data_IF_621140463748
#
_entry.id   IF_621140463748
#
_cell.length_a   1.000
_cell.length_b   1.000
_cell.length_c   1.000
_cell.angle_alpha   90.00
_cell.angle_beta   90.00
_cell.angle_gamma   90.00
#
_symmetry.space_group_name_H-M   'P 1'
#
loop_
_entity.id
_entity.type
_entity.pdbx_description
1 polymer ?
#
# COMPACT_ATOMS: atom_id res chain seq x y z
N UNK A 1 -0.37 13.04 7.11
CA UNK A 1 -0.85 12.16 6.53
C UNK A 1 -0.78 13.06 4.92
N UNK A 2 -2.00 13.82 4.70
CA UNK A 2 -2.47 14.47 3.18
C UNK A 2 -1.62 15.75 2.93
N UNK A 3 -0.93 16.45 4.35
CA UNK A 3 -0.25 17.43 3.68
C UNK A 3 1.27 16.77 3.21
N UNK A 4 1.71 15.71 3.94
CA UNK A 4 2.93 15.24 3.77
C UNK A 4 3.16 14.63 2.62
N UNK A 5 1.85 13.69 1.99
CA UNK A 5 1.76 13.10 0.55
C UNK A 5 1.42 14.45 -0.39
N UNK A 6 0.71 15.44 -0.43
CA UNK A 6 0.88 16.32 -1.68
C UNK A 6 2.32 17.07 -1.86
N UNK A 7 3.02 16.56 -0.80
CA UNK A 7 4.54 17.43 -1.11
C UNK A 7 5.46 16.58 -1.48
N UNK A 8 5.34 15.33 -1.19
CA UNK A 8 6.34 13.88 -1.15
C UNK A 8 6.47 14.19 -3.37
N UNK A 9 7.38 13.74 -3.45
CA UNK A 9 7.71 13.16 -4.91
C UNK A 9 7.22 12.02 -5.33
N UNK A 10 7.57 10.40 -3.74
CA UNK A 10 6.95 9.38 -4.01
C UNK A 10 6.23 9.17 -2.42
N UNK A 11 5.08 8.20 -2.35
CA UNK A 11 4.47 7.52 -1.36
C UNK A 11 4.38 6.32 -1.75
N UNK A 12 4.85 5.90 -0.64
CA UNK A 12 5.02 3.87 -0.61
C UNK A 12 3.87 3.42 0.36
N UNK A 13 3.07 2.47 -0.11
CA UNK A 13 2.58 1.91 1.43
C UNK A 13 2.92 0.62 1.77
N UNK A 14 3.37 -0.01 2.67
CA UNK A 14 4.21 -0.51 3.49
C UNK A 14 3.29 -1.09 4.18
N UNK A 15 2.20 -2.20 3.39
CA UNK A 15 1.05 -3.41 4.33
C UNK A 15 1.48 -4.79 3.67
N UNK A 16 0.88 -5.52 4.87
CA UNK A 16 1.42 -6.62 4.83
C UNK A 16 0.46 -7.16 3.89
N UNK A 17 1.20 -8.39 3.01
CA UNK A 17 0.99 -8.98 2.28
C UNK A 17 -0.36 -10.24 2.21
N UNK A 18 -1.53 -9.96 2.78
CA UNK A 18 -2.46 -10.19 3.50
C UNK A 18 -3.89 -9.26 3.26
N UNK A 19 -4.97 -10.21 2.64
CA UNK A 19 -6.30 -9.42 2.26
C UNK A 19 -6.49 -7.82 3.23
N UNK A 20 -6.26 -7.95 4.15
CA UNK A 20 -6.53 -7.02 5.40
C UNK A 20 -5.32 -5.53 4.95
N UNK A 21 -4.39 -6.09 4.90
CA UNK A 21 -3.76 -5.06 4.14
C UNK A 21 -3.46 -4.54 3.32
N UNK A 22 -3.67 -5.03 2.10
CA UNK A 22 -3.91 -4.56 0.85
C UNK A 22 -5.60 -3.95 0.69
N UNK A 23 -6.50 -3.84 1.79
CA UNK A 23 -7.60 -3.18 1.86
C UNK A 23 -7.15 -2.07 2.57
N UNK A 24 -6.51 -2.04 3.77
CA UNK A 24 -5.92 -0.60 4.12
C UNK A 24 -5.17 0.12 3.64
N UNK A 25 -4.20 -0.66 2.19
CA UNK A 25 -3.35 -0.03 2.01
C UNK A 25 -4.18 1.10 0.61
N UNK A 26 -5.20 0.26 0.17
CA UNK A 26 -5.98 0.87 -0.83
C UNK A 26 -6.61 1.79 -0.30
N UNK A 27 -7.35 1.91 0.83
CA UNK A 27 -8.08 2.97 1.45
C UNK A 27 -7.43 4.19 1.91
N UNK A 28 -5.98 3.94 2.16
CA UNK A 28 -5.33 4.91 2.13
C UNK A 28 -5.02 5.54 0.59
N UNK A 29 -4.34 4.87 -0.15
CA UNK A 29 -4.26 5.57 -1.42
C UNK A 29 -5.79 6.02 -1.97
N UNK A 30 -6.91 5.89 -1.58
CA UNK A 30 -7.96 6.51 -2.13
C UNK A 30 -8.51 7.59 -0.89
N UNK A 31 -7.73 7.99 0.24
CA UNK A 31 -7.77 9.17 0.84
C UNK A 31 -6.71 9.45 0.54
N UNK A 32 -5.73 9.51 0.03
CA UNK A 32 -4.58 10.27 -0.26
C UNK A 32 -4.59 11.05 -2.25
N UNK A 33 -5.74 10.34 -2.40
CA UNK A 33 -5.94 10.88 -3.99
C UNK A 33 -4.46 10.01 -4.95
N UNK A 34 -3.81 9.24 -4.56
CA UNK A 34 -3.13 8.36 -5.33
C UNK A 34 -3.56 7.63 -6.79
N UNK A 35 -2.39 7.71 -7.80
CA UNK A 35 -2.67 7.78 -8.96
C UNK A 35 -2.14 6.20 -9.11
N UNK A 36 -2.22 4.65 -8.97
CA UNK A 36 -0.99 3.84 -8.88
C UNK A 36 -0.07 3.90 -7.87
N UNK A 37 -0.64 3.32 -6.44
CA UNK A 37 -0.02 3.42 -5.48
C UNK A 37 1.26 2.61 -5.02
N UNK A 38 1.90 3.09 -4.76
CA UNK A 38 3.49 1.93 -4.59
C UNK A 38 3.27 0.98 -3.76
N UNK A 39 2.90 0.05 -3.89
CA UNK A 39 2.69 -1.09 -2.31
C UNK A 39 4.38 -1.53 -2.64
N UNK A 40 4.87 -2.05 -0.55
CA UNK A 40 6.48 -2.67 -0.65
C UNK A 40 5.63 -3.61 0.68
N UNK A 41 6.53 -4.63 0.41
CA UNK A 41 6.45 -5.68 1.87
C UNK A 41 7.62 -6.18 1.48
N UNK A 42 7.75 -6.12 3.12
CA UNK A 42 9.30 -7.29 3.44
C UNK A 42 9.00 -7.84 4.91
N UNK A 43 9.23 -8.50 5.13
CA UNK A 43 8.98 -9.96 6.59
C UNK A 43 9.59 -9.63 7.32
N UNK A 44 10.70 -8.68 7.36
CA UNK A 44 11.60 -8.26 8.44
C UNK A 44 11.97 -6.62 8.43
N UNK A 45 11.90 -6.00 9.44
CA UNK A 45 12.26 -4.59 9.83
C UNK A 45 13.95 -4.72 9.38
N UNK A 46 14.67 -4.62 8.51
CA UNK A 46 16.56 -4.58 8.44
C UNK A 46 16.09 -3.55 7.27
N UNK A 47 17.42 -2.92 7.45
CA UNK A 47 17.63 -2.03 6.04
C UNK A 47 17.64 -2.62 4.86
N UNK A 48 18.49 -3.85 4.36
CA UNK A 48 18.41 -4.44 3.00
C UNK A 48 17.19 -4.76 2.75
N UNK A 49 16.19 -5.29 3.86
CA UNK A 49 15.04 -5.87 3.26
C UNK A 49 13.98 -5.00 2.59
N UNK A 50 14.07 -3.92 3.35
CA UNK A 50 13.20 -2.10 3.41
C UNK A 50 13.80 -1.78 2.01
N UNK A 51 15.22 -1.26 1.98
CA UNK A 51 15.72 -1.24 0.47
C UNK A 51 15.17 -1.79 -0.41
N UNK A 52 15.71 -3.10 -0.42
CA UNK A 52 14.58 -3.93 -1.84
C UNK A 52 14.08 -3.71 -2.00
N UNK A 53 13.06 -3.98 -1.26
CA UNK A 53 11.49 -3.88 -1.62
C UNK A 53 10.99 -2.25 -1.96
N UNK A 54 11.47 -1.06 -1.32
CA UNK A 54 11.49 0.20 -1.95
C UNK A 54 12.30 -0.19 -3.45
N UNK A 55 13.14 -0.77 -3.75
CA UNK A 55 13.68 -0.68 -5.14
C UNK A 55 12.77 -1.65 -6.34
N UNK A 56 12.05 -2.44 -5.51
CA UNK A 56 10.89 -3.44 -6.30
C UNK A 56 9.41 -3.11 -5.77
N UNK A 57 9.02 -1.89 -6.25
CA UNK A 57 7.70 -1.99 -5.62
C UNK A 57 6.34 -2.37 -6.99
N UNK A 58 5.74 -2.82 -5.74
CA UNK A 58 4.42 -3.80 -6.46
C UNK A 58 2.86 -2.67 -6.65
N UNK A 59 2.47 -3.24 -7.44
CA UNK A 59 0.70 -2.75 -7.18
C UNK A 59 0.31 -3.41 -5.96
N UNK A 60 -0.58 -2.68 -5.66
CA UNK A 60 -1.75 -3.35 -4.52
C UNK A 60 -2.70 -4.18 -5.61
N UNK A 61 -3.24 -5.40 -4.61
CA UNK A 61 -3.57 -6.55 -5.30
C UNK A 61 -5.33 -6.24 -4.65
N UNK A 62 -5.60 -5.81 -6.52
CA UNK A 62 -7.62 -5.67 -6.63
C UNK A 62 -7.97 -6.74 -5.95
N UNK A 63 -7.40 -7.63 -6.40
CA UNK A 63 -8.42 -9.24 -5.93
C UNK A 63 -8.17 -9.69 -4.63
N UNK A 64 -7.83 -9.43 -4.13
CA UNK A 64 -7.66 -9.11 -2.23
C UNK A 64 -8.65 -7.99 -1.91
N UNK A 65 -8.48 -7.08 -2.24
CA UNK A 65 -9.50 -5.78 -2.07
C UNK A 65 -11.12 -6.25 -2.33
N UNK A 66 -11.27 -6.85 -2.95
CA UNK A 66 -12.82 -7.10 -3.44
C UNK A 66 -13.83 -8.07 -2.64
N UNK A 67 -13.20 -8.52 -1.60
CA UNK A 67 -13.97 -9.92 -1.19
C UNK A 67 -14.26 -9.05 0.10
N UNK A 68 -14.01 -7.85 0.59
CA UNK A 68 -14.46 -7.22 2.08
C UNK A 68 -15.20 -6.09 1.98
N UNK A 69 -15.99 -5.16 0.62
CA UNK A 69 -16.68 -5.42 0.59
C UNK A 69 -18.28 -5.36 -0.18
N UNK A 70 -18.07 -6.72 -0.31
CA UNK A 70 -19.19 -7.81 0.04
C UNK A 70 -20.35 -8.38 1.19
N UNK A 71 -19.53 -8.02 2.54
CA UNK A 71 -19.93 -8.04 3.50
C UNK A 71 -20.76 -7.06 3.89
N UNK A 72 -21.29 -5.62 3.51
CA UNK A 72 -21.98 -4.69 3.89
C UNK A 72 -22.70 -4.40 2.85
N UNK A 73 -23.47 -4.79 2.38
CA UNK A 73 -25.12 -4.40 1.77
C UNK A 73 -26.26 -4.96 2.47
#
# INVERSE_FOLDING_TARGET
MKTAARHAEAVFIAADLHREGETIGWHIAQLLGLHKPHGVVYQEITEVAVRAAIACPRPLDIHQISRVFHANK
#
